data_IF_956469384633
#
_entry.id   IF_956469384633
#
_cell.length_a   1.000
_cell.length_b   1.000
_cell.length_c   1.000
_cell.angle_alpha   90.00
_cell.angle_beta   90.00
_cell.angle_gamma   90.00
#
_symmetry.space_group_name_H-M   'P 1'
#
loop_
_entity.id
_entity.type
_entity.pdbx_description
1 polymer ?
#
# COMPACT_ATOMS: atom_id res chain seq x y z
N UNK A 1 -17.08 -3.20 2.83
CA UNK A 1 -16.75 -3.93 1.65
C UNK A 1 -16.09 -5.72 1.46
N UNK A 2 -15.95 -6.13 0.50
CA UNK A 2 -14.86 -7.26 0.49
C UNK A 2 -13.88 -7.61 0.55
N UNK A 3 -13.00 -7.99 1.73
CA UNK A 3 -11.46 -8.00 1.30
C UNK A 3 -11.05 -9.74 1.21
N UNK A 4 -10.36 -9.91 0.32
CA UNK A 4 -9.29 -10.79 0.07
C UNK A 4 -8.21 -10.69 0.23
N UNK A 5 -8.02 -11.93 1.17
CA UNK A 5 -6.53 -11.70 1.65
C UNK A 5 -5.66 -12.64 0.50
N UNK A 6 -4.32 -11.37 0.20
CA UNK A 6 -2.97 -11.93 -0.86
C UNK A 6 -2.23 -12.38 0.35
N UNK A 7 -1.98 -11.93 0.83
CA UNK A 7 -0.74 -12.37 1.54
C UNK A 7 -0.05 -11.84 2.58
N UNK A 8 0.65 -11.54 3.78
CA UNK A 8 0.98 -11.30 4.90
C UNK A 8 2.64 -11.82 4.92
N UNK A 9 3.30 -10.57 5.54
CA UNK A 9 4.67 -10.73 5.77
C UNK A 9 5.37 -11.20 7.48
N UNK A 10 4.93 -12.33 7.80
CA UNK A 10 5.00 -12.53 9.17
C UNK A 10 7.13 -12.75 9.34
N UNK A 11 7.51 -11.87 10.35
CA UNK A 11 8.85 -11.42 10.80
C UNK A 11 8.43 -11.98 12.30
N UNK A 12 8.84 -12.29 13.23
CA UNK A 12 8.69 -12.65 15.11
C UNK A 12 8.28 -11.10 15.27
N UNK A 13 6.93 -10.39 15.34
CA UNK A 13 6.90 -9.20 16.03
C UNK A 13 5.24 -8.89 15.75
N UNK A 14 5.29 -8.70 14.48
CA UNK A 14 4.03 -8.03 13.55
C UNK A 14 3.73 -8.50 12.49
N UNK A 15 2.70 -8.12 11.40
CA UNK A 15 2.63 -9.02 10.70
C UNK A 15 2.06 -8.16 9.66
N UNK A 16 2.62 -7.33 8.61
CA UNK A 16 1.53 -6.51 7.59
C UNK A 16 1.18 -7.07 7.05
N UNK A 17 -0.08 -7.19 6.42
CA UNK A 17 -0.97 -7.75 5.42
C UNK A 17 -1.47 -6.77 4.57
N UNK A 18 -1.29 -7.85 3.08
CA UNK A 18 -2.06 -7.32 1.53
C UNK A 18 -3.33 -8.00 1.58
N UNK A 19 -4.34 -7.01 1.43
CA UNK A 19 -5.30 -7.54 1.13
C UNK A 19 -6.20 -7.18 -0.60
N UNK A 20 -6.68 -7.71 -1.32
CA UNK A 20 -7.69 -7.26 -2.36
C UNK A 20 -8.97 -6.89 -2.19
N UNK A 21 -9.31 -5.52 -2.46
CA UNK A 21 -10.71 -5.44 -2.34
C UNK A 21 -11.69 -5.73 -4.05
N UNK A 22 -12.79 -5.88 -3.68
CA UNK A 22 -13.69 -5.93 -4.83
C UNK A 22 -13.78 -4.86 -5.58
N UNK A 23 -13.43 -3.37 -5.39
CA UNK A 23 -13.47 -2.29 -5.91
C UNK A 23 -12.77 -1.45 -6.47
N UNK A 24 -11.74 -3.00 -6.86
CA UNK A 24 -10.11 -2.33 -7.95
C UNK A 24 -9.72 -1.63 -7.39
N UNK A 25 -9.21 -1.76 -6.14
CA UNK A 25 -8.54 -1.37 -4.76
C UNK A 25 -7.62 -2.05 -3.74
N UNK A 26 -6.46 -2.48 -3.25
CA UNK A 26 -5.58 -3.10 -2.82
C UNK A 26 -6.05 -2.17 -1.11
N UNK A 27 -5.90 -3.03 -0.05
CA UNK A 27 -5.75 -2.96 1.08
C UNK A 27 -4.78 -3.27 1.77
N UNK A 28 -3.64 -2.21 2.06
CA UNK A 28 -2.05 -1.98 2.52
C UNK A 28 -2.25 -1.86 3.77
N UNK A 29 -2.52 -3.07 5.27
CA UNK A 29 -2.02 -2.86 6.49
C UNK A 29 -0.63 -3.04 7.03
N UNK A 30 -0.18 -2.22 7.27
CA UNK A 30 0.85 -2.15 8.24
C UNK A 30 0.98 -0.89 9.24
N UNK A 31 2.69 -0.67 9.54
CA UNK A 31 3.09 0.19 11.09
C UNK A 31 2.37 1.40 10.66
N UNK A 32 2.04 2.36 11.38
CA UNK A 32 1.43 3.66 11.50
C UNK A 32 2.43 3.81 11.89
N UNK A 33 2.90 4.78 10.98
CA UNK A 33 4.01 6.12 10.80
C UNK A 33 4.12 7.03 11.95
N UNK A 34 4.50 7.24 12.97
CA UNK A 34 4.24 8.24 14.01
C UNK A 34 5.56 9.34 14.06
N UNK A 35 6.52 9.03 13.15
CA UNK A 35 7.67 9.39 13.32
C UNK A 35 7.68 10.54 12.11
N UNK A 36 7.82 12.10 13.36
CA UNK A 36 7.21 13.21 12.90
C UNK A 36 8.09 13.84 12.12
N UNK A 37 9.72 13.34 12.17
CA UNK A 37 10.88 13.35 11.21
C UNK A 37 10.28 13.04 9.87
N UNK A 38 9.88 11.94 9.34
CA UNK A 38 9.23 11.44 8.31
C UNK A 38 7.88 12.25 7.81
N UNK A 39 6.79 12.32 9.16
CA UNK A 39 5.44 12.91 8.31
C UNK A 39 6.09 14.59 7.90
N UNK A 40 6.80 14.87 8.27
CA UNK A 40 7.44 16.39 8.14
C UNK A 40 8.06 16.82 6.88
N UNK A 41 8.51 15.38 5.94
CA UNK A 41 9.20 15.74 4.85
C UNK A 41 8.09 14.94 3.59
N UNK A 42 7.33 14.03 4.26
CA UNK A 42 5.54 13.89 3.28
C UNK A 42 4.48 14.89 3.95
N UNK A 43 4.00 15.66 2.64
CA UNK A 43 3.03 16.12 2.59
C UNK A 43 2.07 14.79 2.80
N UNK A 44 0.81 14.83 3.94
CA UNK A 44 -0.13 14.04 4.19
C UNK A 44 -1.43 14.79 3.99
N UNK A 45 -2.42 14.54 3.31
CA UNK A 45 -3.01 15.35 3.14
C UNK A 45 -4.62 15.12 4.35
N UNK A 46 -5.54 15.85 4.48
CA UNK A 46 -6.59 15.34 5.82
C UNK A 46 -7.37 13.78 5.14
N UNK A 47 -7.13 12.85 5.55
CA UNK A 47 -8.13 11.80 5.44
C UNK A 47 -6.99 10.70 4.91
N UNK A 48 -5.91 11.32 4.98
CA UNK A 48 -4.51 10.11 4.32
C UNK A 48 -3.51 9.88 6.25
N UNK A 49 -2.92 8.94 5.72
CA UNK A 49 -2.08 8.32 6.69
C UNK A 49 -0.97 7.47 5.84
N UNK A 50 -0.16 7.26 6.56
CA UNK A 50 1.59 6.39 6.04
C UNK A 50 1.34 5.12 6.62
N UNK A 51 1.83 4.21 6.41
CA UNK A 51 1.75 2.80 6.91
C UNK A 51 3.43 2.33 6.49
N UNK A 52 3.87 1.65 7.22
CA UNK A 52 5.37 1.23 6.42
C UNK A 52 5.20 -0.45 6.52
N UNK A 53 5.30 -0.63 5.32
CA UNK A 53 5.60 -2.17 5.07
C UNK A 53 6.35 -2.28 4.25
N UNK A 54 6.87 -4.14 4.29
CA UNK A 54 7.90 -4.70 3.76
C UNK A 54 8.10 -4.73 1.78
N UNK A 55 8.82 -4.38 1.13
CA UNK A 55 8.68 -4.41 -0.13
C UNK A 55 7.82 -5.72 -0.54
N UNK A 56 8.71 -6.92 -0.02
CA UNK A 56 8.43 -8.19 -0.24
C UNK A 56 6.82 -8.46 -0.26
N UNK A 57 5.99 -7.68 0.53
CA UNK A 57 4.72 -7.78 0.70
C UNK A 57 4.02 -7.75 -0.71
N UNK A 58 4.32 -7.04 -1.38
CA UNK A 58 3.77 -6.57 -3.12
C UNK A 58 3.93 -7.93 -3.89
N UNK A 59 5.16 -8.67 -3.41
CA UNK A 59 5.62 -10.00 -4.02
C UNK A 59 3.91 -10.95 -4.25
N UNK A 60 3.58 -10.63 -3.44
CA UNK A 60 2.15 -11.12 -3.32
C UNK A 60 0.48 -10.64 -3.99
N UNK A 61 1.03 -9.88 -4.74
CA UNK A 61 0.26 -9.10 -5.94
C UNK A 61 0.04 -9.99 -6.99
N UNK A 62 1.02 -10.76 -7.45
CA UNK A 62 1.22 -11.60 -8.36
C UNK A 62 -0.02 -13.18 -7.93
N UNK A 63 -0.50 -12.71 -6.95
CA UNK A 63 -1.56 -14.17 -6.43
C UNK A 63 -3.10 -13.61 -6.56
N UNK A 64 -2.76 -11.86 -6.85
CA UNK A 64 -4.62 -11.52 -7.76
C UNK A 64 -4.08 -11.18 -9.09
N UNK A 65 -3.06 -11.86 -9.82
CA UNK A 65 -3.31 -11.47 -11.34
C UNK A 65 -2.48 -10.82 -11.97
N UNK A 66 -1.71 -10.24 -11.10
CA UNK A 66 -0.31 -8.92 -11.52
C UNK A 66 0.62 -9.54 -12.64
N UNK A 67 1.42 -8.80 -13.24
CA UNK A 67 2.28 -9.51 -14.19
C UNK A 67 3.47 -9.30 -13.38
N UNK A 68 3.95 -8.78 -12.27
CA UNK A 68 4.91 -8.78 -11.57
C UNK A 68 4.46 -8.29 -10.08
N UNK A 69 4.87 -8.50 -9.06
CA UNK A 69 5.06 -8.24 -7.65
C UNK A 69 6.52 -7.38 -7.55
N UNK A 70 7.46 -7.11 -8.35
CA UNK A 70 8.30 -6.46 -7.83
C UNK A 70 8.26 -4.83 -7.64
N UNK A 71 8.01 -4.06 -6.91
CA UNK A 71 7.66 -2.84 -6.90
C UNK A 71 9.41 -1.69 -7.98
N UNK A 72 8.78 -1.44 -9.38
CA UNK A 72 10.09 -1.31 -9.59
C UNK A 72 10.01 0.73 -9.85
N UNK A 73 8.94 0.96 -9.52
CA UNK A 73 8.59 2.60 -9.60
C UNK A 73 8.16 2.95 -8.14
N UNK A 74 9.00 3.99 -7.56
CA UNK A 74 8.91 4.61 -5.99
C UNK A 74 8.15 5.57 -6.01
N UNK A 75 7.14 5.72 -6.65
CA UNK A 75 6.02 6.77 -6.95
C UNK A 75 4.32 7.14 -6.05
N UNK A 76 4.39 8.15 -5.62
CA UNK A 76 2.96 7.88 -5.11
C UNK A 76 2.13 6.90 -5.56
N UNK A 77 1.33 5.98 -4.69
CA UNK A 77 1.29 5.97 -3.11
C UNK A 77 2.37 5.72 -2.80
N UNK A 78 3.54 5.11 -2.65
CA UNK A 78 4.79 5.17 -1.90
C UNK A 78 5.67 6.02 -1.77
N UNK A 79 5.96 6.89 -0.92
CA UNK A 79 6.78 8.32 -0.47
C UNK A 79 8.40 7.92 -0.27
N UNK A 80 8.81 6.80 0.25
CA UNK A 80 9.45 6.46 0.69
C UNK A 80 10.55 4.56 0.81
N UNK A 81 11.37 4.58 0.31
CA UNK A 81 11.98 3.22 0.44
C UNK A 81 13.00 3.63 1.70
N UNK A 82 13.16 2.59 2.84
CA UNK A 82 14.36 2.50 3.76
C UNK A 82 15.47 1.49 3.82
N UNK A 83 16.20 1.48 4.23
CA UNK A 83 17.78 0.97 3.89
C UNK A 83 17.33 -0.53 4.30
N UNK A 84 16.36 -0.94 5.12
CA UNK A 84 15.92 -1.70 5.86
C UNK A 84 14.78 -3.06 4.78
N UNK A 85 14.91 -2.39 3.84
CA UNK A 85 13.85 -2.91 3.01
C UNK A 85 12.02 -3.00 3.21
N UNK A 86 12.11 -1.55 3.66
CA UNK A 86 10.47 -1.48 4.25
C UNK A 86 10.58 -0.17 3.34
N UNK A 87 9.19 -0.22 3.07
CA UNK A 87 8.45 1.16 1.84
C UNK A 87 7.49 2.10 3.00
N UNK A 88 7.32 3.45 2.81
CA UNK A 88 6.44 4.23 3.43
C UNK A 88 5.34 4.28 2.08
N UNK A 89 4.13 3.78 2.29
CA UNK A 89 3.28 3.87 1.67
C UNK A 89 1.84 5.15 2.38
N UNK A 90 1.67 5.77 2.26
CA UNK A 90 0.47 6.84 1.78
C UNK A 90 -0.48 6.80 1.07
N UNK A 91 -1.49 6.86 2.01
CA UNK A 91 -2.93 7.04 1.33
C UNK A 91 -3.85 6.78 1.69
N UNK A 92 -5.03 7.04 1.41
CA UNK A 92 -6.52 7.48 2.22
C UNK A 92 -6.58 6.02 3.22
N UNK A 93 -6.76 6.96 4.73
CA UNK A 93 -6.97 5.98 5.51
C UNK A 93 -8.39 5.25 5.58
N UNK A 94 -8.32 3.93 5.91
CA UNK A 94 -9.47 3.21 5.35
C UNK A 94 -10.40 3.25 6.55
N UNK A 95 -11.45 3.72 6.32
CA UNK A 95 -12.26 4.00 7.18
C UNK A 95 -13.85 2.28 7.46
N UNK A 96 -14.21 1.88 6.12
CA UNK A 96 -15.07 0.82 6.09
C UNK A 96 -14.90 -0.09 7.30
N UNK A 97 -16.28 0.24 8.14
CA UNK A 97 -16.44 -0.43 9.23
C UNK A 97 -16.55 -2.52 8.83
N UNK A 98 -17.08 -2.55 7.37
CA UNK A 98 -17.05 -4.24 7.07
C UNK A 98 -15.49 -4.51 7.00
N UNK A 99 -14.71 -3.60 6.26
CA UNK A 99 -13.38 -4.03 5.92
C UNK A 99 -12.40 -4.31 7.70
N UNK A 100 -12.69 -3.15 8.03
CA UNK A 100 -12.14 -3.00 9.50
C UNK A 100 -12.40 -4.62 10.29
N UNK A 101 -13.58 -5.10 10.34
CA UNK A 101 -14.63 -5.88 11.08
C UNK A 101 -14.00 -7.45 10.84
N UNK A 102 -13.00 -7.34 9.23
CA UNK A 102 -12.27 -8.75 8.54
C UNK A 102 -11.24 -8.77 9.43
N UNK A 103 -10.25 -7.99 9.84
CA UNK A 103 -9.14 -7.99 9.69
C UNK A 103 -8.78 -7.21 11.56
N UNK A 104 -7.61 -8.03 11.99
CA UNK A 104 -7.69 -7.08 13.22
C UNK A 104 -6.25 -6.33 12.99
N UNK A 105 -6.40 -4.94 13.81
CA UNK A 105 -5.80 -3.54 13.98
C UNK A 105 -5.60 -3.36 15.56
N UNK A 106 -4.30 -3.29 15.67
CA UNK A 106 -4.22 -2.94 16.91
C UNK A 106 -3.66 -1.78 16.92
N UNK A 107 -3.92 -0.92 17.84
CA UNK A 107 -3.81 1.06 17.66
C UNK A 107 -2.44 1.29 16.98
N UNK A 108 -1.31 0.88 17.28
CA UNK A 108 0.23 1.14 16.24
C UNK A 108 -0.13 0.26 14.63
N UNK A 109 -1.04 -0.11 14.55
CA UNK A 109 -1.25 -0.28 12.74
C UNK A 109 -2.15 0.35 12.56
N UNK A 110 -2.50 0.42 10.69
CA UNK A 110 -3.16 1.03 10.50
C UNK A 110 -3.49 0.71 9.08
N UNK A 111 -4.27 0.98 8.35
CA UNK A 111 -4.52 0.38 6.72
C UNK A 111 -5.09 1.74 5.98
N UNK A 112 -4.28 1.47 5.06
CA UNK A 112 -4.76 2.29 3.42
C UNK A 112 -5.13 1.77 2.65
N UNK A 113 -6.29 2.47 2.11
CA UNK A 113 -6.67 1.71 0.75
C UNK A 113 -5.85 2.36 -0.22
N UNK A 114 -5.24 1.55 -1.09
CA UNK A 114 -4.65 2.47 -2.66
C UNK A 114 -5.47 1.78 -4.18
N UNK A 115 -5.22 2.27 -4.95
CA UNK A 115 -6.33 1.99 -5.97
C UNK A 115 -5.10 1.05 -7.31
N UNK A 116 -6.07 0.21 -7.00
CA UNK A 116 -5.03 -0.86 -8.28
C UNK A 116 -4.30 -0.12 -9.46
N UNK A 117 -4.90 1.20 -9.95
CA UNK A 117 -3.81 1.44 -10.92
C UNK A 117 -2.96 2.16 -10.37
N UNK A 118 -3.14 2.75 -8.79
CA UNK A 118 -1.47 3.40 -8.35
C UNK A 118 -0.74 2.01 -8.00
N UNK A 119 -0.74 1.00 -7.86
CA UNK A 119 -0.51 -0.37 -7.49
C UNK A 119 0.70 -0.66 -9.15
N UNK A 120 -0.56 -0.61 -10.14
CA UNK A 120 -0.12 -1.11 -11.32
C UNK A 120 0.67 -0.26 -12.02
N UNK A 121 0.92 1.25 -11.31
CA UNK A 121 2.46 1.90 -12.44
C UNK A 121 3.19 2.42 -11.28
N UNK A 122 3.17 1.19 -10.18
CA UNK A 122 4.23 1.12 -8.89
C UNK A 122 5.25 -0.04 -9.94
N UNK A 123 4.14 -1.10 -10.76
CA UNK A 123 4.99 -2.38 -10.84
C UNK A 123 5.39 -1.91 -12.88
N UNK A 124 4.87 -1.16 -13.56
CA UNK A 124 5.02 -1.08 -14.84
C UNK A 124 6.48 0.08 -14.53
N UNK A 125 7.52 -0.68 -15.04
CA UNK A 125 8.69 0.67 -15.53
C UNK A 125 8.14 1.61 -16.31
N UNK A 126 8.22 3.00 -15.76
CA UNK A 126 7.76 4.15 -16.21
C UNK A 126 8.00 4.36 -17.72
N UNK A 127 7.59 3.60 -18.75
CA UNK A 127 7.52 4.09 -20.21
C UNK A 127 6.76 5.20 -19.95
N UNK A 128 6.96 6.16 -20.43
CA UNK A 128 6.17 7.27 -20.82
C UNK A 128 5.14 7.01 -20.86
N UNK A 129 3.84 7.94 -19.94
CA UNK A 129 2.40 7.72 -19.95
C UNK A 129 1.94 8.32 -21.43
N UNK A 130 1.62 7.35 -22.05
CA UNK A 130 0.91 7.43 -23.21
C UNK A 130 -0.42 8.11 -23.26
N UNK A 131 -0.63 9.55 -23.08
CA UNK A 131 -1.42 10.09 -22.89
C UNK A 131 -1.71 10.21 -24.54
N UNK A 132 -2.98 9.75 -25.22
CA UNK A 132 -3.14 9.89 -26.55
C UNK A 132 -3.71 11.58 -26.35
N UNK A 133 -3.30 12.00 -27.02
CA UNK A 133 -3.70 13.46 -27.83
C UNK A 133 -4.75 13.69 -28.45
N UNK A 134 -5.53 14.24 -27.62
CA UNK A 134 -6.70 14.20 -27.70
C UNK A 134 -6.58 15.22 -29.04
N UNK A 135 -7.22 15.49 -30.21
CA UNK A 135 -6.80 15.36 -31.68
C UNK A 135 -7.70 17.23 -30.98
#
# INVERSE_FOLDING_TARGET
MKLRFLGKNSTPGDSPTLYASDRDSYVVQGWRVYANDLLMRLDVPDGHTVVEVPIELFEHLSKDGLPSGQVKNFSAPIMLVTAQGTCIVQGPEMHDPEALSQMRMPGYETCIEVPKPSIVALLEESGEPDHPRTA
#
